data_IF_730681587850
#
_entry.id   IF_730681587850
#
_cell.length_a   1.000
_cell.length_b   1.000
_cell.length_c   1.000
_cell.angle_alpha   90.00
_cell.angle_beta   90.00
_cell.angle_gamma   90.00
#
_symmetry.space_group_name_H-M   'P 1'
#
loop_
_entity.id
_entity.type
_entity.pdbx_description
1 polymer ?
#
# COMPACT_ATOMS: atom_id res chain seq x y z
N UNK A 1 6.87 39.76 -17.56
CA UNK A 1 6.76 38.17 -18.69
C UNK A 1 6.35 37.32 -17.66
N UNK A 2 5.09 36.77 -17.24
CA UNK A 2 5.42 35.98 -16.18
C UNK A 2 5.66 34.42 -17.04
N UNK A 3 6.12 33.54 -16.36
CA UNK A 3 6.53 32.37 -16.84
C UNK A 3 5.23 31.60 -16.04
N UNK A 4 4.78 30.44 -16.76
CA UNK A 4 3.54 29.70 -16.36
C UNK A 4 3.60 28.87 -15.09
N UNK A 5 2.64 29.19 -14.11
CA UNK A 5 2.57 28.38 -13.11
C UNK A 5 2.12 27.26 -13.94
N UNK A 6 2.56 26.23 -14.31
CA UNK A 6 2.12 24.65 -14.60
C UNK A 6 1.35 24.20 -13.42
N UNK A 7 0.16 23.94 -13.50
CA UNK A 7 -0.51 22.86 -12.46
C UNK A 7 0.45 21.90 -12.35
N UNK A 8 0.84 21.78 -10.99
CA UNK A 8 1.60 20.31 -10.22
C UNK A 8 0.59 19.69 -10.47
N UNK A 9 0.23 18.71 -11.32
CA UNK A 9 -0.70 17.14 -10.79
C UNK A 9 -0.40 16.92 -9.37
N UNK A 10 -0.89 17.11 -8.54
CA UNK A 10 -1.45 16.51 -7.25
C UNK A 10 -0.19 15.50 -7.56
N UNK A 11 0.80 15.03 -6.37
CA UNK A 11 1.89 13.91 -6.36
C UNK A 11 0.91 12.17 -6.55
N UNK A 12 -0.37 12.20 -6.05
CA UNK A 12 -1.10 11.38 -6.28
C UNK A 12 -1.66 11.02 -7.96
N UNK A 13 -1.55 12.47 -8.25
CA UNK A 13 -1.73 11.99 -9.95
C UNK A 13 -1.16 11.06 -11.02
N UNK A 14 0.34 11.30 -10.62
CA UNK A 14 1.34 10.98 -11.27
C UNK A 14 1.25 9.11 -11.34
N UNK A 15 0.93 8.66 -10.01
CA UNK A 15 0.81 6.74 -9.70
C UNK A 15 -0.40 6.73 -10.89
N UNK A 16 -1.68 7.44 -11.40
CA UNK A 16 -2.43 7.11 -11.66
C UNK A 16 -1.95 7.10 -13.42
N UNK A 17 -0.81 7.78 -13.75
CA UNK A 17 -0.64 8.37 -15.01
C UNK A 17 0.23 7.40 -15.26
N UNK A 18 1.09 7.00 -14.92
CA UNK A 18 1.98 5.88 -15.25
C UNK A 18 1.31 4.23 -14.72
N UNK A 19 -0.09 4.25 -14.17
CA UNK A 19 -0.33 2.80 -14.42
C UNK A 19 -0.27 2.16 -12.93
N UNK A 20 0.55 2.65 -11.93
CA UNK A 20 1.23 1.88 -11.00
C UNK A 20 -0.34 1.87 -10.08
N UNK A 21 -1.55 2.66 -10.00
CA UNK A 21 -2.77 2.94 -9.25
C UNK A 21 -3.80 1.95 -9.63
N UNK A 22 -3.10 0.39 -10.62
CA UNK A 22 -4.28 -0.28 -10.67
C UNK A 22 -3.68 -1.48 -9.61
N UNK A 23 -2.41 -1.54 -9.55
CA UNK A 23 -2.77 -2.17 -8.26
C UNK A 23 -2.18 -1.47 -6.83
N UNK A 24 -1.71 -0.32 -7.40
CA UNK A 24 -1.64 0.46 -5.92
C UNK A 24 -2.86 1.58 -5.71
N UNK A 25 -3.94 0.45 -6.08
CA UNK A 25 -5.03 2.16 -5.10
C UNK A 25 -5.31 2.82 -3.88
N UNK A 26 -5.29 3.91 -4.62
CA UNK A 26 -4.89 4.91 -2.91
C UNK A 26 -6.25 4.60 -1.88
N UNK A 27 -7.14 4.53 -2.25
CA UNK A 27 -7.93 3.68 -0.98
C UNK A 27 -8.87 2.91 -1.07
N UNK A 28 -9.12 1.78 0.20
CA UNK A 28 -10.69 0.85 0.09
C UNK A 28 -11.33 1.04 0.70
N UNK A 29 -12.50 0.94 0.48
CA UNK A 29 -13.94 0.99 1.13
C UNK A 29 -13.92 0.21 2.29
N UNK A 30 -14.52 0.62 3.81
CA UNK A 30 -15.10 -0.27 4.51
C UNK A 30 -16.45 -0.04 4.80
N UNK A 31 -16.92 -0.74 3.89
CA UNK A 31 -18.70 -0.35 3.85
C UNK A 31 -19.37 -1.15 4.90
N UNK A 32 -21.11 -1.11 5.55
CA UNK A 32 -21.57 -2.04 6.05
C UNK A 32 -21.17 -2.32 7.19
N UNK A 33 -20.48 -1.48 7.82
CA UNK A 33 -19.83 -1.41 9.70
C UNK A 33 -18.71 -1.98 9.44
N UNK A 34 -18.01 -2.31 8.24
CA UNK A 34 -16.33 -3.04 7.81
C UNK A 34 -15.66 -2.58 8.71
N UNK A 35 -15.87 -1.84 9.60
CA UNK A 35 -14.61 -0.85 10.70
C UNK A 35 -14.95 -1.49 11.87
N UNK A 36 -15.68 -2.36 11.96
CA UNK A 36 -15.92 -3.21 13.54
C UNK A 36 -15.16 -4.17 13.61
N UNK A 37 -13.89 -4.28 14.35
CA UNK A 37 -13.12 -5.93 14.47
C UNK A 37 -14.44 -6.62 15.28
N UNK A 38 -14.66 -7.69 15.03
CA UNK A 38 -14.97 -8.49 16.24
C UNK A 38 -14.03 -9.80 15.97
N UNK A 39 -13.99 -10.72 17.25
CA UNK A 39 -13.48 -11.91 17.66
C UNK A 39 -13.96 -12.66 18.41
N UNK A 40 -14.95 -14.18 17.79
CA UNK A 40 -14.67 -14.43 17.27
C UNK A 40 -15.34 -14.09 15.65
N UNK A 41 -14.34 -14.07 14.42
CA UNK A 41 -14.25 -13.27 13.32
C UNK A 41 -15.62 -14.45 12.65
N UNK A 42 -16.49 -13.97 11.88
CA UNK A 42 -17.27 -14.27 11.24
C UNK A 42 -16.87 -15.15 9.87
N UNK A 43 -15.36 -14.42 9.23
CA UNK A 43 -14.75 -14.79 8.22
C UNK A 43 -13.21 -16.29 8.68
N UNK A 44 -13.31 -16.85 10.61
CA UNK A 44 -12.27 -17.53 10.80
C UNK A 44 -12.40 -18.94 10.15
N UNK A 45 -11.61 -19.41 9.45
CA UNK A 45 -11.68 -21.15 9.15
C UNK A 45 -12.24 -22.17 9.72
N UNK A 46 -12.59 -23.39 9.33
CA UNK A 46 -12.94 -24.34 10.05
C UNK A 46 -10.84 -24.46 11.02
N UNK A 47 -11.37 -25.06 12.18
CA UNK A 47 -10.06 -25.17 12.77
C UNK A 47 -9.85 -23.88 13.75
N UNK A 48 -9.96 -22.75 13.42
CA UNK A 48 -9.81 -21.68 14.19
C UNK A 48 -11.06 -21.42 15.11
N UNK A 49 -11.12 -20.75 16.27
CA UNK A 49 -12.24 -20.28 16.75
C UNK A 49 -13.20 -19.27 16.33
N UNK A 50 -14.59 -19.80 16.12
CA UNK A 50 -15.46 -19.64 15.52
C UNK A 50 -17.14 -18.32 16.03
N UNK A 51 -17.79 -17.95 15.08
CA UNK A 51 -18.72 -17.51 16.12
C UNK A 51 -19.76 -18.92 17.10
N UNK A 52 -19.87 -18.12 17.78
CA UNK A 52 -21.07 -18.91 19.16
C UNK A 52 -20.07 -20.37 19.80
N UNK A 53 -18.49 -20.03 19.40
CA UNK A 53 -17.62 -21.23 20.21
C UNK A 53 -17.22 -20.17 21.49
N UNK A 54 -17.02 -18.66 21.68
CA UNK A 54 -16.97 -18.23 23.05
C UNK A 54 -17.41 -16.66 22.69
N UNK A 55 -17.53 -15.80 24.16
CA UNK A 55 -18.15 -14.92 23.84
C UNK A 55 -17.25 -13.98 22.94
N UNK A 56 -18.25 -13.02 22.40
CA UNK A 56 -17.20 -11.67 20.68
C UNK A 56 -17.02 -11.04 21.25
N UNK A 57 -15.89 -10.09 21.27
CA UNK A 57 -15.23 -9.47 21.49
C UNK A 57 -15.64 -8.33 20.35
N UNK A 58 -16.21 -7.17 20.91
CA UNK A 58 -16.63 -6.32 19.19
C UNK A 58 -15.56 -4.97 19.50
N UNK A 59 -15.00 -4.47 18.85
CA UNK A 59 -14.41 -2.99 18.88
C UNK A 59 -14.69 -2.09 17.29
N UNK A 60 -15.83 -0.87 17.85
CA UNK A 60 -15.66 -0.26 17.09
C UNK A 60 -14.47 0.74 16.79
N UNK A 61 -13.71 0.61 15.36
CA UNK A 61 -12.18 1.40 15.56
C UNK A 61 -12.54 2.66 15.05
N UNK A 62 -13.96 2.98 14.80
CA UNK A 62 -13.80 4.72 14.99
C UNK A 62 -13.93 5.75 16.12
N UNK A 63 -14.55 4.58 17.62
CA UNK A 63 -14.83 5.15 18.46
C UNK A 63 -13.87 6.25 19.48
N UNK A 64 -14.74 7.64 19.77
CA UNK A 64 -13.88 8.46 20.51
C UNK A 64 -12.72 7.49 21.77
N UNK A 65 -13.68 6.42 22.32
CA UNK A 65 -12.27 5.49 23.30
C UNK A 65 -11.16 4.91 23.02
N UNK A 66 -11.34 5.03 21.18
CA UNK A 66 -9.39 4.50 21.36
C UNK A 66 -8.39 5.63 21.06
N UNK A 67 -7.77 5.99 21.08
CA UNK A 67 -6.32 6.98 20.40
C UNK A 67 -6.70 7.32 19.11
N UNK A 68 -6.04 8.58 19.49
CA UNK A 68 -5.79 9.66 17.82
C UNK A 68 -4.61 9.03 17.04
N UNK A 69 -4.55 8.86 15.66
CA UNK A 69 -5.46 9.37 14.82
C UNK A 69 -6.80 8.10 14.38
N UNK A 70 -8.10 8.33 13.90
CA UNK A 70 -9.04 7.51 13.66
C UNK A 70 -9.63 7.62 11.87
N UNK A 71 -10.05 6.83 11.34
CA UNK A 71 -10.50 7.19 10.38
C UNK A 71 -12.05 7.29 10.77
N UNK A 72 -13.30 8.25 10.30
CA UNK A 72 -14.23 8.21 9.95
C UNK A 72 -14.99 7.99 9.00
N UNK A 73 -16.56 8.03 9.21
CA UNK A 73 -17.08 7.37 7.65
C UNK A 73 -17.75 9.03 7.52
N UNK A 74 -17.34 8.33 6.30
CA UNK A 74 -17.97 10.36 5.29
C UNK A 74 -19.38 10.16 5.26
N UNK A 75 -19.79 11.04 4.86
CA UNK A 75 -20.92 11.28 4.55
C UNK A 75 -22.35 10.50 4.03
N UNK A 76 -21.44 9.45 3.03
CA UNK A 76 -22.54 8.24 2.95
C UNK A 76 -22.19 7.19 3.92
N UNK A 77 -21.46 6.88 4.99
CA UNK A 77 -20.87 5.60 6.35
C UNK A 77 -20.30 4.96 5.25
N UNK A 78 -19.10 5.44 4.52
CA UNK A 78 -18.16 4.61 4.11
C UNK A 78 -16.88 4.91 4.97
N UNK A 79 -16.07 4.23 5.25
CA UNK A 79 -14.59 4.26 6.30
C UNK A 79 -13.70 3.90 5.30
N UNK A 80 -12.77 5.02 4.59
CA UNK A 80 -12.24 5.16 3.71
C UNK A 80 -10.42 5.04 4.32
N UNK A 81 -9.85 3.61 4.06
CA UNK A 81 -8.71 3.39 4.55
C UNK A 81 -7.41 3.54 3.53
N UNK A 82 -6.43 4.64 3.56
CA UNK A 82 -5.93 5.04 2.72
C UNK A 82 -3.97 4.04 2.73
N UNK A 83 -5.01 2.55 1.88
CA UNK A 83 -3.94 1.86 1.74
C UNK A 83 -2.82 1.63 0.76
N UNK A 84 -2.85 2.64 -0.68
CA UNK A 84 -2.03 2.71 -1.52
C UNK A 84 -1.75 0.94 -2.18
N UNK A 85 -2.62 0.07 -1.79
CA UNK A 85 -2.88 -1.17 -2.30
C UNK A 85 -4.24 -1.69 -2.52
N UNK A 86 -4.29 -2.62 -3.60
CA UNK A 86 -5.82 -3.57 -3.82
C UNK A 86 -5.80 -4.68 -2.24
N UNK A 87 -4.55 -4.85 -2.12
CA UNK A 87 -4.66 -6.60 -1.03
C UNK A 87 -4.93 -7.80 -2.27
N UNK A 88 -4.82 -7.54 -3.13
CA UNK A 88 -4.48 -8.74 -4.15
C UNK A 88 -3.48 -9.47 -4.58
N UNK A 89 -3.29 -10.71 -4.88
CA UNK A 89 -2.38 -11.51 -5.46
C UNK A 89 -2.63 -10.73 -7.38
N UNK A 90 -1.02 -10.61 -7.38
CA UNK A 90 -0.61 -10.16 -9.01
C UNK A 90 0.97 -11.16 -8.96
N UNK A 91 1.02 -11.18 -10.33
CA UNK A 91 2.17 -11.85 -11.16
C UNK A 91 3.20 -10.93 -11.30
N UNK A 92 4.31 -10.84 -10.56
CA UNK A 92 5.42 -9.27 -10.98
C UNK A 92 6.49 -9.73 -11.16
N UNK A 93 6.58 -11.02 -11.70
CA UNK A 93 7.64 -11.51 -12.53
C UNK A 93 7.53 -11.62 -13.88
N UNK A 94 8.83 -11.93 -14.33
CA UNK A 94 9.10 -12.18 -15.68
C UNK A 94 8.69 -13.79 -16.22
N UNK A 95 8.32 -14.27 -14.94
CA UNK A 95 7.87 -16.03 -15.39
C UNK A 95 8.35 -16.86 -13.97
N UNK A 96 8.23 -18.32 -14.33
CA UNK A 96 9.38 -18.91 -13.26
C UNK A 96 10.88 -19.07 -13.14
N UNK A 97 11.31 -18.71 -13.71
CA UNK A 97 12.53 -18.47 -14.12
C UNK A 97 13.19 -16.96 -13.08
N UNK A 98 12.76 -16.04 -13.21
CA UNK A 98 12.57 -14.79 -12.69
C UNK A 98 13.55 -15.00 -11.19
N UNK A 99 14.94 -13.91 -11.44
CA UNK A 99 14.96 -14.28 -10.31
C UNK A 99 14.83 -13.40 -8.74
N UNK A 100 13.51 -12.86 -9.16
CA UNK A 100 12.56 -12.16 -8.42
C UNK A 100 11.34 -13.19 -7.99
N UNK A 101 11.23 -14.27 -8.56
CA UNK A 101 10.15 -14.77 -8.06
C UNK A 101 10.93 -16.29 -7.01
N UNK A 102 10.05 -16.40 -6.29
CA UNK A 102 9.81 -17.49 -4.78
C UNK A 102 10.48 -18.93 -5.38
N UNK A 103 11.75 -19.25 -4.72
CA UNK A 103 11.68 -20.81 -5.05
C UNK A 103 10.57 -21.41 -4.86
N UNK A 104 9.80 -21.12 -3.49
CA UNK A 104 8.82 -21.68 -3.00
C UNK A 104 7.66 -21.14 -2.37
N UNK A 105 6.54 -22.05 -2.76
CA UNK A 105 5.17 -21.52 -2.52
C UNK A 105 5.00 -21.77 -1.32
N UNK A 106 4.83 -20.82 -0.10
CA UNK A 106 4.71 -20.99 1.40
C UNK A 106 3.20 -20.71 1.48
N UNK A 107 2.36 -20.35 0.61
CA UNK A 107 0.85 -20.64 0.42
C UNK A 107 0.70 -21.90 0.50
N UNK A 108 1.15 -23.13 0.62
CA UNK A 108 1.02 -24.40 0.30
C UNK A 108 1.67 -25.10 1.38
N UNK A 109 1.28 -26.43 1.47
CA UNK A 109 1.46 -27.30 2.62
C UNK A 109 2.93 -27.62 2.30
N UNK A 110 4.04 -27.69 2.93
CA UNK A 110 5.52 -28.16 3.03
C UNK A 110 6.08 -29.05 2.16
N UNK A 111 4.80 -29.69 2.36
CA UNK A 111 5.07 -31.54 1.83
C UNK A 111 4.60 -31.56 0.35
N UNK A 112 3.78 -30.64 -0.32
CA UNK A 112 3.21 -30.64 -1.70
C UNK A 112 3.99 -30.29 -2.84
N UNK A 113 3.69 -31.11 -3.63
CA UNK A 113 4.39 -30.44 -4.93
C UNK A 113 4.08 -28.73 -5.17
N UNK A 114 2.71 -28.73 -5.10
CA UNK A 114 2.87 -27.18 -5.21
C UNK A 114 4.16 -26.42 -4.06
N UNK A 115 4.34 -26.85 -3.46
CA UNK A 115 5.45 -25.71 -2.46
C UNK A 115 6.64 -26.04 -3.26
N UNK A 116 6.69 -26.91 -3.74
CA UNK A 116 8.53 -27.22 -4.43
C UNK A 116 8.39 -26.37 -6.17
N UNK A 117 6.76 -25.85 -6.30
CA UNK A 117 6.74 -25.34 -7.66
C UNK A 117 6.81 -23.66 -7.76
N UNK A 118 7.14 -23.20 -6.95
CA UNK A 118 7.62 -22.04 -6.38
C UNK A 118 6.21 -21.13 -6.66
N UNK A 119 7.28 -19.85 -6.29
CA UNK A 119 6.00 -18.62 -6.40
C UNK A 119 5.95 -17.34 -7.31
N UNK A 120 5.40 -17.37 -7.97
CA UNK A 120 5.31 -15.53 -8.73
C UNK A 120 4.14 -14.22 -8.27
N UNK A 121 3.24 -15.15 -7.79
CA UNK A 121 1.85 -14.37 -7.28
C UNK A 121 2.52 -13.77 -5.83
N UNK A 122 2.31 -12.26 -5.96
CA UNK A 122 2.87 -11.57 -4.62
C UNK A 122 1.42 -10.98 -4.29
N UNK A 123 1.45 -10.73 -3.06
CA UNK A 123 0.02 -9.92 -2.59
C UNK A 123 0.62 -8.53 -2.82
N UNK A 124 0.21 -7.36 -3.16
CA UNK A 124 0.33 -6.24 -3.01
C UNK A 124 0.49 -5.27 -2.05
N UNK A 125 1.88 -5.42 -1.34
CA UNK A 125 2.07 -4.47 -0.36
C UNK A 125 1.49 -3.04 -0.46
N UNK A 126 1.01 -2.93 1.02
CA UNK A 126 0.42 -0.85 1.93
C UNK A 126 1.80 -0.51 1.22
N UNK A 127 1.45 0.60 0.91
CA UNK A 127 2.50 1.70 0.15
C UNK A 127 2.34 2.56 1.82
N UNK A 128 1.21 2.93 2.75
CA UNK A 128 1.64 3.35 4.01
C UNK A 128 2.97 2.93 4.41
N UNK A 129 3.81 3.84 4.96
CA UNK A 129 4.91 3.53 5.33
C UNK A 129 5.92 3.01 4.83
N UNK A 130 5.78 2.87 3.24
CA UNK A 130 7.13 2.49 2.22
C UNK A 130 8.41 3.57 2.33
N UNK A 131 8.11 4.40 2.62
CA UNK A 131 9.38 5.25 3.57
C UNK A 131 10.36 5.22 4.37
N UNK A 132 9.73 4.11 5.67
CA UNK A 132 10.28 3.62 6.20
C UNK A 132 10.79 2.38 5.97
N UNK A 133 10.39 1.38 4.85
CA UNK A 133 10.19 0.09 5.49
C UNK A 133 11.34 -0.63 4.09
N UNK A 134 12.50 -0.21 3.69
CA UNK A 134 13.37 -0.51 3.18
C UNK A 134 14.03 -1.71 4.04
N UNK A 135 15.25 -2.20 2.88
CA UNK A 135 14.95 -2.87 1.60
C UNK A 135 13.66 -3.79 0.84
N UNK A 136 13.42 -3.18 -0.11
CA UNK A 136 12.16 -3.16 -1.05
C UNK A 136 12.23 -5.02 -1.42
N UNK A 137 10.55 -5.18 -2.43
CA UNK A 137 10.27 -6.00 -2.59
C UNK A 137 10.04 -7.43 -1.91
N UNK A 138 9.33 -8.45 -1.58
CA UNK A 138 9.29 -9.81 -0.88
C UNK A 138 10.47 -10.40 -0.22
N UNK A 139 11.97 -10.36 -1.70
CA UNK A 139 13.32 -10.52 -0.91
C UNK A 139 14.12 -9.57 0.05
N UNK A 140 13.76 -8.25 -0.36
CA UNK A 140 14.69 -7.17 0.44
C UNK A 140 15.91 -7.26 -0.41
N UNK A 141 15.76 -7.44 -1.51
CA UNK A 141 17.09 -7.12 -2.80
C UNK A 141 17.26 -5.85 -3.20
N UNK A 142 16.26 -5.24 -3.56
CA UNK A 142 16.37 -3.59 -3.61
C UNK A 142 16.37 -2.97 -2.57
N UNK A 143 17.69 -1.96 -2.68
CA UNK A 143 18.06 -1.04 -1.58
C UNK A 143 17.32 0.86 -1.76
N UNK A 144 16.94 1.28 -2.94
CA UNK A 144 16.20 1.96 -3.33
C UNK A 144 14.50 1.84 -4.17
N UNK A 145 13.57 2.61 -4.05
CA UNK A 145 12.31 2.47 -4.32
C UNK A 145 12.33 2.49 -5.59
N UNK A 146 13.55 3.11 -6.82
CA UNK A 146 13.45 3.06 -7.79
C UNK A 146 14.05 1.92 -8.53
N UNK A 147 15.12 1.44 -7.97
CA UNK A 147 15.62 -0.05 -8.14
C UNK A 147 13.95 -0.82 -8.12
N UNK A 148 13.38 -0.82 -6.91
CA UNK A 148 11.60 -1.95 -6.93
C UNK A 148 10.99 -1.37 -7.62
N UNK A 149 10.66 -0.24 -8.05
CA UNK A 149 10.00 0.03 -9.39
C UNK A 149 9.98 -0.45 -11.03
N UNK A 150 11.25 -0.23 -11.68
CA UNK A 150 12.23 -1.00 -12.56
C UNK A 150 12.26 -2.48 -12.22
N UNK A 151 12.11 -3.53 -11.19
CA UNK A 151 12.32 -4.70 -11.07
C UNK A 151 10.62 -5.64 -11.39
N UNK A 152 9.64 -4.51 -11.41
CA UNK A 152 8.18 -5.00 -11.72
C UNK A 152 8.20 -5.63 -13.21
N UNK A 153 7.79 -6.66 -13.31
CA UNK A 153 7.80 -7.47 -14.20
C UNK A 153 5.87 -7.86 -14.51
N UNK A 154 5.55 -8.68 -15.16
CA UNK A 154 4.30 -9.62 -15.27
C UNK A 154 3.67 -8.49 -15.69
N UNK A 155 2.12 -8.62 -14.93
CA UNK A 155 1.00 -7.63 -15.12
C UNK A 155 1.50 -6.31 -14.53
N UNK A 156 2.55 -5.89 -13.82
CA UNK A 156 2.82 -4.64 -14.16
C UNK A 156 3.92 -4.20 -14.62
N UNK A 157 4.21 -4.93 -16.09
CA UNK A 157 5.21 -4.77 -17.00
C UNK A 157 4.90 -3.16 -18.02
N UNK A 158 3.65 -3.03 -18.17
CA UNK A 158 3.37 -1.64 -18.57
C UNK A 158 3.09 -0.42 -18.14
N UNK A 159 2.70 -0.29 -16.46
CA UNK A 159 3.61 0.40 -15.82
C UNK A 159 4.69 0.61 -15.90
N UNK A 160 5.64 -0.33 -15.45
CA UNK A 160 6.99 -0.14 -15.19
C UNK A 160 7.79 0.38 -16.51
N UNK A 161 7.40 -0.08 -17.75
CA UNK A 161 7.64 0.55 -18.80
C UNK A 161 7.47 2.05 -19.18
N UNK A 162 5.93 2.64 -18.65
CA UNK A 162 5.67 4.16 -18.48
C UNK A 162 6.60 4.42 -17.63
N UNK A 163 6.85 4.14 -16.43
CA UNK A 163 7.70 4.80 -15.64
C UNK A 163 9.13 4.82 -16.17
N UNK A 164 9.57 3.79 -16.97
CA UNK A 164 11.12 3.75 -17.66
C UNK A 164 11.26 4.93 -18.73
N UNK A 165 10.08 5.31 -19.70
CA UNK A 165 10.27 6.49 -20.77
C UNK A 165 10.01 7.90 -20.15
N UNK A 166 9.47 8.05 -18.66
CA UNK A 166 9.41 9.64 -18.14
C UNK A 166 10.33 10.49 -18.18
N UNK A 167 10.54 11.22 -18.31
CA UNK A 167 11.01 12.51 -17.98
C UNK A 167 11.35 12.30 -16.29
N UNK A 168 13.19 12.48 -16.39
CA UNK A 168 13.56 12.52 -14.77
C UNK A 168 13.25 13.17 -14.02
N UNK A 169 12.38 14.33 -14.52
CA UNK A 169 11.36 15.31 -12.91
C UNK A 169 10.03 14.60 -12.99
N UNK A 170 9.82 13.82 -13.48
CA UNK A 170 8.28 13.31 -13.45
C UNK A 170 8.69 11.97 -12.86
N UNK A 171 10.16 11.15 -12.85
CA UNK A 171 10.50 9.53 -12.27
C UNK A 171 10.81 10.48 -10.88
N UNK A 172 11.46 11.70 -10.92
CA UNK A 172 11.57 11.90 -9.36
C UNK A 172 10.15 12.66 -8.62
N UNK A 173 9.17 12.80 -9.19
CA UNK A 173 8.07 13.11 -8.57
C UNK A 173 6.97 11.51 -8.10
N UNK A 174 7.19 10.71 -8.82
CA UNK A 174 6.74 9.45 -8.46
C UNK A 174 7.57 8.92 -6.86
N UNK A 175 8.96 8.92 -7.06
CA UNK A 175 9.74 9.01 -5.98
C UNK A 175 9.17 9.50 -4.56
N UNK A 176 9.63 10.66 -4.94
CA UNK A 176 9.21 12.04 -3.68
C UNK A 176 7.28 11.50 -3.27
N UNK A 177 6.85 11.19 -4.06
CA UNK A 177 5.55 10.98 -3.81
C UNK A 177 5.16 9.76 -2.62
N UNK A 178 6.25 8.71 -2.68
CA UNK A 178 6.52 7.31 -1.68
C UNK A 178 7.09 7.75 -0.48
N UNK A 179 8.23 8.64 -0.68
CA UNK A 179 8.88 9.16 0.49
C UNK A 179 7.50 9.38 1.22
N UNK A 180 6.73 10.59 0.61
CA UNK A 180 6.05 11.05 1.63
C UNK A 180 4.96 9.99 2.39
N UNK A 181 4.79 8.69 2.30
CA UNK A 181 4.12 7.61 2.55
C UNK A 181 5.25 7.31 3.88
N UNK A 182 4.92 8.01 5.08
CA UNK A 182 5.45 7.81 6.17
C UNK A 182 5.40 7.58 7.18
N UNK A 183 5.58 6.71 8.44
CA UNK A 183 5.30 6.48 9.38
C UNK A 183 6.05 7.81 10.18
N UNK A 184 5.47 8.75 10.88
CA UNK A 184 5.88 9.89 11.77
C UNK A 184 6.23 9.46 12.98
N UNK A 185 7.34 9.99 13.69
CA UNK A 185 7.65 10.00 14.98
C UNK A 185 6.78 10.73 15.94
N UNK A 186 6.57 10.00 17.13
CA UNK A 186 5.53 10.37 18.26
C UNK A 186 5.62 11.71 18.30
N UNK A 187 4.53 12.61 18.53
CA UNK A 187 4.31 13.95 18.81
C UNK A 187 4.01 14.63 17.54
N UNK A 188 4.33 14.21 16.45
CA UNK A 188 4.35 14.88 14.95
C UNK A 188 3.30 15.23 14.83
N UNK A 189 2.31 16.68 14.56
CA UNK A 189 0.92 17.07 15.00
C UNK A 189 0.54 17.24 12.72
N UNK A 190 1.56 17.25 12.25
CA UNK A 190 1.03 17.44 10.93
C UNK A 190 1.41 16.05 10.14
N UNK A 191 0.03 15.91 8.87
CA UNK A 191 0.59 14.64 8.44
C UNK A 191 1.42 14.85 6.94
N UNK A 192 1.76 16.26 6.61
CA UNK A 192 2.66 16.50 6.01
C UNK A 192 3.54 17.65 6.50
N UNK A 193 5.11 16.78 6.20
CA UNK A 193 5.96 17.44 6.95
C UNK A 193 6.98 17.75 6.09
N UNK A 194 8.73 18.97 6.18
CA UNK A 194 9.64 18.56 5.54
C UNK A 194 10.70 17.44 6.46
N UNK A 195 11.92 17.34 6.04
CA UNK A 195 12.63 16.47 6.41
C UNK A 195 13.04 16.37 8.15
N UNK A 196 12.60 17.42 8.55
CA UNK A 196 12.74 17.91 9.80
C UNK A 196 11.46 17.54 10.75
N UNK A 197 10.88 16.91 9.84
CA UNK A 197 9.29 16.81 10.99
C UNK A 197 8.34 17.78 10.96
N UNK A 198 8.78 19.12 10.57
CA UNK A 198 8.09 20.08 10.62
C UNK A 198 6.43 20.49 9.61
N UNK A 199 6.00 20.85 9.99
CA UNK A 199 4.87 21.32 9.27
C UNK A 199 5.77 22.48 7.66
N UNK A 200 5.02 21.45 6.68
CA UNK A 200 4.94 21.69 5.79
C UNK A 200 4.47 23.49 4.77
N UNK A 201 4.76 24.41 4.79
CA UNK A 201 4.62 25.45 5.01
C UNK A 201 3.74 25.18 3.09
N UNK A 202 2.02 25.61 3.10
CA UNK A 202 1.45 25.40 1.74
C UNK A 202 0.95 24.48 1.99
N UNK A 203 1.00 23.40 2.65
CA UNK A 203 0.12 22.09 2.38
C UNK A 203 -1.24 22.32 3.20
N UNK A 204 -2.23 21.96 2.39
CA UNK A 204 -3.73 21.71 2.69
C UNK A 204 -3.24 19.88 4.20
N UNK A 205 -3.98 20.19 4.80
CA UNK A 205 -4.38 19.04 5.67
C UNK A 205 -5.23 18.32 5.12
N UNK A 206 -5.00 17.24 4.66
CA UNK A 206 -6.23 16.19 3.96
C UNK A 206 -7.19 16.12 5.02
N UNK A 207 -8.44 17.33 5.01
CA UNK A 207 -9.74 17.00 6.05
C UNK A 207 -10.33 15.17 6.24
#
# INVERSE_FOLDING_TARGET
MGRLRGREPSVCACLRTVGCAACHIPRLPLTNQGWIFTEPNPYNPSGNLRLGDAPTLRVDLTSHELPPPRLKPDAHGVVWVPAFSDLKLHDITAGPNDPNAEALDQNQPATSSKFFAGNTRLLTRKLWGVANSGPFMHHGKFTTMREAVLAHAGEAFSSRQAFEVLPAYEKDCVIEFLKTLQVLPPGTRSLVVNQDFEKKEGSHDPD
#
